data_IF_529228887861
#
_entry.id   IF_529228887861
#
_cell.length_a   1.000
_cell.length_b   1.000
_cell.length_c   1.000
_cell.angle_alpha   90.00
_cell.angle_beta   90.00
_cell.angle_gamma   90.00
#
_symmetry.space_group_name_H-M   'P 1'
#
loop_
_entity.id
_entity.type
_entity.pdbx_description
1 polymer ?
#
# COMPACT_ATOMS: atom_id res chain seq x y z
N UNK A 1 8.41 -21.75 -20.98
CA UNK A 1 7.49 -20.87 -20.30
C UNK A 1 6.51 -21.66 -19.36
N UNK A 2 6.90 -21.00 -17.83
CA UNK A 2 5.98 -22.45 -17.31
C UNK A 2 4.24 -21.45 -16.92
N UNK A 3 3.66 -22.25 -17.54
CA UNK A 3 2.39 -21.90 -17.28
C UNK A 3 1.40 -21.93 -15.73
N UNK A 4 1.12 -21.22 -15.23
CA UNK A 4 0.54 -20.72 -13.85
C UNK A 4 -0.93 -21.68 -14.13
N UNK A 5 -1.70 -22.25 -13.30
CA UNK A 5 -3.09 -22.71 -13.01
C UNK A 5 -3.62 -21.61 -12.67
N UNK A 6 -4.72 -21.80 -13.82
CA UNK A 6 -5.94 -20.74 -13.81
C UNK A 6 -6.90 -21.45 -13.01
N UNK A 7 -7.71 -20.69 -11.60
CA UNK A 7 -8.79 -21.29 -11.38
C UNK A 7 -10.32 -20.07 -11.55
N UNK A 8 -10.79 -20.26 -12.10
CA UNK A 8 -12.36 -19.85 -11.74
C UNK A 8 -12.71 -19.00 -10.23
N UNK A 9 -13.45 -18.37 -10.22
CA UNK A 9 -13.94 -17.70 -8.96
C UNK A 9 -14.57 -18.83 -7.89
N UNK A 10 -14.04 -18.75 -6.75
CA UNK A 10 -14.09 -19.81 -5.67
C UNK A 10 -13.80 -21.32 -6.13
N UNK A 11 -13.20 -21.48 -6.99
CA UNK A 11 -12.45 -22.79 -7.24
C UNK A 11 -11.33 -22.91 -7.27
N UNK A 12 -10.28 -22.21 -6.43
CA UNK A 12 -8.61 -22.43 -6.03
C UNK A 12 -9.05 -23.78 -4.87
N UNK A 13 -8.05 -24.52 -5.02
CA UNK A 13 -7.34 -25.64 -4.06
C UNK A 13 -7.47 -24.71 -2.62
N UNK A 14 -7.51 -25.41 -1.79
CA UNK A 14 -7.13 -24.88 -0.52
C UNK A 14 -5.42 -24.88 -0.57
N UNK A 15 -5.30 -23.89 0.77
CA UNK A 15 -3.77 -23.70 1.22
C UNK A 15 -2.93 -22.59 0.24
N UNK A 16 -3.89 -22.10 -1.21
CA UNK A 16 -3.96 -20.89 -1.64
C UNK A 16 -4.11 -19.37 -1.17
N UNK A 17 -4.20 -18.51 -0.80
CA UNK A 17 -4.26 -17.15 -0.73
C UNK A 17 -3.97 -15.84 -2.14
N UNK A 18 -4.56 -15.17 -1.60
CA UNK A 18 -4.33 -13.97 -2.63
C UNK A 18 -4.01 -13.18 -1.36
N UNK A 19 -3.16 -12.09 -1.75
CA UNK A 19 -1.97 -10.78 -1.20
C UNK A 19 -2.99 -10.51 0.04
N UNK A 20 -4.38 -9.91 -0.24
CA UNK A 20 -5.16 -9.80 0.92
C UNK A 20 -5.61 -10.72 1.80
N UNK A 21 -5.93 -11.55 1.75
CA UNK A 21 -6.14 -12.91 2.68
C UNK A 21 -4.59 -13.06 3.21
N UNK A 22 -3.64 -13.18 2.70
CA UNK A 22 -2.41 -13.42 3.49
C UNK A 22 -1.94 -12.26 4.29
N UNK A 23 -2.46 -11.21 4.33
CA UNK A 23 -2.58 -9.66 4.72
C UNK A 23 -3.52 -10.09 6.50
N UNK A 24 -4.56 -10.20 5.44
CA UNK A 24 -5.51 -10.54 6.63
C UNK A 24 -5.40 -11.67 8.25
N UNK A 25 -4.51 -12.80 7.30
CA UNK A 25 -3.58 -13.37 7.93
C UNK A 25 -2.74 -13.18 9.23
N UNK A 26 -1.98 -11.93 8.98
CA UNK A 26 -0.91 -11.01 9.54
C UNK A 26 0.13 -11.78 8.75
N UNK A 27 0.17 -12.17 7.58
CA UNK A 27 1.57 -12.89 6.70
C UNK A 27 1.80 -12.05 5.35
N UNK A 28 2.47 -12.30 4.86
CA UNK A 28 3.26 -11.81 3.74
C UNK A 28 3.90 -13.17 2.32
N UNK A 29 3.82 -12.84 1.15
CA UNK A 29 4.25 -14.15 0.57
C UNK A 29 5.42 -14.21 0.26
N UNK A 30 6.68 -13.65 1.13
CA UNK A 30 7.70 -13.79 1.49
C UNK A 30 8.57 -14.12 0.73
N UNK A 31 8.63 -13.45 -0.69
CA UNK A 31 9.35 -13.36 -1.92
C UNK A 31 8.88 -14.88 -2.77
N UNK A 32 8.08 -15.68 -2.24
CA UNK A 32 7.82 -16.77 -3.74
C UNK A 32 6.45 -15.80 -4.83
N UNK A 33 7.07 -16.83 -5.99
CA UNK A 33 6.42 -16.15 -7.41
C UNK A 33 4.82 -16.69 -6.81
N UNK A 34 4.41 -16.01 -7.78
CA UNK A 34 2.61 -16.39 -8.26
C UNK A 34 2.78 -17.36 -8.13
N UNK A 35 1.99 -18.64 -7.97
CA UNK A 35 1.76 -20.10 -8.18
C UNK A 35 0.34 -20.44 -8.83
N UNK A 36 -0.83 -19.35 -8.81
CA UNK A 36 -2.02 -19.74 -9.63
C UNK A 36 -2.69 -18.14 -9.61
N UNK A 37 -3.60 -18.14 -10.54
CA UNK A 37 -4.34 -17.50 -10.91
C UNK A 37 -5.79 -17.38 -10.43
N UNK A 38 -6.60 -16.82 -9.90
CA UNK A 38 -8.14 -16.30 -9.84
C UNK A 38 -8.94 -15.33 -10.53
N UNK A 39 -9.60 -16.09 -11.25
CA UNK A 39 -10.78 -14.84 -12.18
C UNK A 39 -11.92 -15.57 -11.65
N UNK A 40 -12.73 -13.83 -11.91
CA UNK A 40 -13.56 -13.36 -11.73
C UNK A 40 -14.37 -12.77 -12.76
N UNK A 41 -15.15 -13.87 -13.55
CA UNK A 41 -16.06 -13.32 -15.00
C UNK A 41 -16.65 -11.79 -14.57
N UNK A 42 -16.71 -10.99 -15.28
CA UNK A 42 -17.42 -10.06 -15.76
C UNK A 42 -18.70 -9.64 -16.40
N UNK A 43 -19.39 -9.12 -16.91
CA UNK A 43 -20.35 -8.95 -17.83
C UNK A 43 -20.22 -7.66 -18.29
N UNK A 44 -19.58 -8.02 -19.80
CA UNK A 44 -18.85 -6.76 -20.40
C UNK A 44 -17.91 -6.06 -20.31
N UNK A 45 -16.89 -7.00 -19.58
CA UNK A 45 -15.73 -6.16 -18.94
C UNK A 45 -14.73 -7.35 -18.53
N UNK A 46 -13.64 -7.12 -19.16
CA UNK A 46 -12.34 -8.58 -18.86
C UNK A 46 -12.34 -9.15 -16.81
N UNK A 47 -12.22 -10.06 -17.02
CA UNK A 47 -11.95 -10.84 -15.04
C UNK A 47 -11.64 -9.61 -14.85
N UNK A 48 -11.86 -10.01 -13.08
CA UNK A 48 -11.12 -9.93 -12.11
C UNK A 48 -10.00 -10.85 -11.86
N UNK A 49 -8.96 -10.25 -11.84
CA UNK A 49 -7.51 -11.09 -11.36
C UNK A 49 -7.24 -11.05 -10.74
N UNK A 50 -7.27 -12.43 -9.43
CA UNK A 50 -6.24 -12.25 -8.62
C UNK A 50 -5.19 -13.60 -8.64
N UNK A 51 -3.84 -12.65 -7.89
CA UNK A 51 -2.75 -14.33 -7.73
C UNK A 51 -2.68 -14.86 -6.39
N UNK A 52 -2.13 -15.95 -6.69
CA UNK A 52 -2.13 -16.72 -5.49
C UNK A 52 -1.06 -16.66 -5.55
N UNK A 53 -0.30 -17.46 -3.82
CA UNK A 53 0.69 -17.40 -3.28
C UNK A 53 0.07 -18.56 -1.90
N UNK A 54 1.09 -19.99 -1.75
CA UNK A 54 0.99 -20.85 -1.31
C UNK A 54 0.79 -19.90 0.69
N UNK A 55 -0.31 -20.48 1.07
CA UNK A 55 0.04 -19.87 2.84
C UNK A 55 1.46 -20.62 3.53
N UNK A 56 1.75 -22.11 3.80
CA UNK A 56 2.46 -22.64 4.15
C UNK A 56 3.80 -22.17 3.77
N UNK A 57 4.05 -21.35 2.47
CA UNK A 57 5.34 -20.63 2.29
C UNK A 57 5.61 -19.07 2.68
N UNK A 58 4.20 -18.50 3.13
CA UNK A 58 4.19 -17.61 3.53
C UNK A 58 5.03 -16.74 4.81
N UNK A 59 5.34 -16.15 5.00
CA UNK A 59 6.29 -15.42 6.27
C UNK A 59 5.32 -14.30 7.14
N UNK A 60 5.82 -14.36 8.34
CA UNK A 60 4.51 -12.94 9.25
C UNK A 60 5.36 -11.64 8.84
N UNK A 61 4.32 -10.91 8.23
CA UNK A 61 4.76 -9.41 8.20
C UNK A 61 5.62 -9.15 8.82
N UNK A 62 6.39 -7.96 8.34
CA UNK A 62 7.45 -7.60 8.89
C UNK A 62 7.16 -6.48 10.11
N UNK A 63 7.03 -6.79 11.14
CA UNK A 63 6.67 -5.96 12.31
C UNK A 63 7.28 -4.22 12.06
N UNK A 64 6.60 -3.38 12.35
CA UNK A 64 6.82 -1.86 12.53
C UNK A 64 8.16 -1.94 13.56
N UNK A 65 9.33 -1.42 13.02
CA UNK A 65 10.39 -1.30 14.23
C UNK A 65 10.95 0.32 14.64
N UNK A 66 10.95 0.71 15.94
CA UNK A 66 11.26 1.95 16.27
C UNK A 66 12.00 2.69 15.82
N UNK A 67 13.14 2.32 14.85
CA UNK A 67 13.53 3.16 13.48
C UNK A 67 13.04 3.64 12.56
N UNK A 68 12.35 2.58 12.12
CA UNK A 68 11.29 2.70 10.72
C UNK A 68 10.04 4.03 11.46
N UNK A 69 9.76 4.06 12.32
CA UNK A 69 8.77 4.77 13.33
C UNK A 69 9.22 5.97 13.40
N UNK A 70 10.69 6.25 13.58
CA UNK A 70 11.48 7.68 13.70
C UNK A 70 11.63 8.43 12.34
N UNK A 71 11.83 7.18 11.49
CA UNK A 71 12.12 7.48 10.14
C UNK A 71 11.28 8.13 9.27
N UNK A 72 9.92 7.31 9.86
CA UNK A 72 8.85 8.31 8.84
C UNK A 72 8.27 9.58 9.43
N UNK A 73 8.21 9.49 10.67
CA UNK A 73 8.48 10.74 11.98
C UNK A 73 8.97 11.71 11.14
N UNK A 74 9.74 11.52 11.51
CA UNK A 74 11.42 12.63 9.95
C UNK A 74 11.31 12.93 8.63
N UNK A 75 10.68 12.04 8.24
CA UNK A 75 9.99 12.11 6.56
C UNK A 75 8.93 12.90 6.63
N UNK A 76 7.64 12.84 7.85
CA UNK A 76 6.30 13.08 7.59
C UNK A 76 7.04 15.24 8.30
N UNK A 77 7.38 15.11 9.11
CA UNK A 77 8.24 16.67 9.48
C UNK A 77 8.64 17.65 8.77
N UNK A 78 9.53 16.47 8.02
CA UNK A 78 10.14 17.77 7.01
C UNK A 78 9.26 17.95 5.31
N UNK A 79 8.49 17.61 5.61
CA UNK A 79 7.17 17.58 4.73
C UNK A 79 6.18 18.57 5.09
N UNK A 80 5.95 19.03 6.77
CA UNK A 80 5.06 19.79 7.41
C UNK A 80 5.58 20.72 6.86
N UNK A 81 7.40 21.25 7.59
CA UNK A 81 7.99 22.51 7.45
C UNK A 81 7.99 22.91 6.08
N UNK A 82 7.40 24.47 6.57
CA UNK A 82 7.29 25.42 5.60
C UNK A 82 8.76 25.66 5.27
N UNK A 83 9.27 25.69 3.69
CA UNK A 83 10.45 26.47 3.37
C UNK A 83 10.74 27.47 3.02
N UNK A 84 9.57 28.60 3.25
CA UNK A 84 9.32 30.28 3.44
C UNK A 84 9.60 30.68 4.47
N UNK A 85 8.90 30.00 5.45
CA UNK A 85 8.67 30.65 7.00
C UNK A 85 9.12 30.03 8.16
N UNK A 86 9.57 28.79 8.01
CA UNK A 86 10.49 27.66 8.60
C UNK A 86 9.18 27.32 9.96
N UNK A 87 8.05 27.29 9.48
CA UNK A 87 7.13 26.85 10.77
C UNK A 87 6.52 25.22 10.05
N UNK A 88 6.13 24.68 11.13
CA UNK A 88 5.53 23.26 11.16
C UNK A 88 4.38 23.68 10.84
N UNK A 89 3.52 23.52 9.41
CA UNK A 89 1.90 23.70 8.91
C UNK A 89 1.46 22.92 10.02
N UNK A 90 1.61 21.51 10.49
CA UNK A 90 0.59 20.71 11.19
C UNK A 90 0.03 19.55 10.22
N UNK A 91 0.60 20.32 8.12
CA UNK A 91 -0.30 19.51 7.32
C UNK A 91 0.70 19.33 6.34
N UNK A 92 0.87 18.07 5.61
CA UNK A 92 2.04 17.35 4.27
C UNK A 92 1.45 18.79 3.38
N UNK A 93 2.78 19.87 3.40
CA UNK A 93 2.41 21.55 2.57
C UNK A 93 2.26 20.18 0.94
N UNK A 94 1.40 20.48 0.39
CA UNK A 94 0.90 20.69 -1.53
C UNK A 94 2.14 20.82 -2.45
N UNK A 95 2.39 19.95 -2.97
CA UNK A 95 3.63 19.87 -3.78
C UNK A 95 3.20 20.95 -4.80
N UNK A 96 2.46 21.31 -5.59
CA UNK A 96 1.68 22.63 -6.09
C UNK A 96 2.19 23.60 -5.93
N UNK A 97 2.11 23.81 -4.16
CA UNK A 97 2.12 25.10 -3.33
C UNK A 97 3.42 25.76 -3.04
N UNK A 98 4.29 24.48 -2.31
CA UNK A 98 6.13 24.49 -2.49
C UNK A 98 6.18 25.35 -0.92
N UNK A 99 5.64 25.71 -0.58
CA UNK A 99 4.80 26.11 1.05
C UNK A 99 3.64 26.28 1.61
N UNK A 100 3.80 26.46 2.45
CA UNK A 100 2.43 26.16 3.36
C UNK A 100 1.31 27.09 2.48
N UNK A 101 -0.28 27.04 3.21
CA UNK A 101 -1.44 27.49 2.62
C UNK A 101 -1.07 28.74 3.18
N UNK A 102 -1.04 29.41 4.32
CA UNK A 102 -0.72 30.86 4.98
C UNK A 102 0.33 31.57 4.21
N UNK A 103 1.57 31.01 3.43
CA UNK A 103 2.44 31.71 2.66
C UNK A 103 2.18 32.29 1.09
N UNK A 104 1.38 31.07 0.58
CA UNK A 104 0.89 30.95 -0.67
C UNK A 104 -0.57 32.00 -0.58
N UNK A 105 -1.17 31.92 0.44
CA UNK A 105 -2.40 32.80 0.60
C UNK A 105 -2.50 33.78 1.65
N UNK A 106 -1.49 35.12 2.06
CA UNK A 106 -1.28 35.59 3.39
C UNK A 106 -2.22 36.37 3.46
N UNK A 107 -3.54 36.39 2.97
CA UNK A 107 -4.91 37.24 3.19
C UNK A 107 -5.91 36.25 4.19
N UNK A 108 -5.89 34.72 4.13
CA UNK A 108 -6.64 34.01 4.49
C UNK A 108 -5.96 33.16 5.49
N UNK A 109 -5.60 33.79 6.43
CA UNK A 109 -5.97 33.00 8.01
C UNK A 109 -7.45 32.35 8.17
N UNK A 110 -7.62 31.55 8.13
CA UNK A 110 -8.38 30.54 8.54
C UNK A 110 -8.35 30.63 10.40
N UNK A 111 -9.78 30.94 10.37
CA UNK A 111 -9.92 31.22 11.96
C UNK A 111 -10.17 30.05 12.39
#
# INVERSE_FOLDING_TARGET
MSTIPVYRWRLAPEGLATFRQLRALGLRPGGQPVVAQLERPRRRREPLIAFLYRVDRAKPVRPMTPAKRAALAKANAARQLCPECERDAGYRIPPSLGMCTPCAYPGTSAG
#
